data_IF_173539039568
#
_entry.id   IF_173539039568
#
_cell.length_a   1.000
_cell.length_b   1.000
_cell.length_c   1.000
_cell.angle_alpha   90.00
_cell.angle_beta   90.00
_cell.angle_gamma   90.00
#
_symmetry.space_group_name_H-M   'P 1'
#
loop_
_entity.id
_entity.type
_entity.pdbx_description
1 polymer ?
#
# COMPACT_ATOMS: atom_id res chain seq x y z
N UNK A 1 54.21 -24.94 44.30
CA UNK A 1 53.48 -24.93 42.30
C UNK A 1 52.24 -25.57 42.95
N UNK A 2 51.11 -24.77 42.93
CA UNK A 2 50.80 -23.53 41.81
C UNK A 2 49.76 -22.76 42.24
N UNK A 3 49.97 -21.57 42.15
CA UNK A 3 48.82 -20.07 41.93
C UNK A 3 47.16 -20.38 42.58
N UNK A 4 47.23 -19.75 43.13
CA UNK A 4 46.35 -18.45 44.19
C UNK A 4 45.43 -17.60 42.67
N UNK A 5 44.78 -17.86 42.13
CA UNK A 5 44.33 -16.94 41.09
C UNK A 5 43.04 -15.81 41.79
N UNK A 6 43.90 -14.69 41.60
CA UNK A 6 42.67 -13.53 41.92
C UNK A 6 41.55 -13.05 41.58
N UNK A 7 40.24 -12.74 42.16
CA UNK A 7 38.95 -12.99 41.80
C UNK A 7 38.92 -11.69 41.09
N UNK A 8 38.50 -11.76 39.98
CA UNK A 8 38.02 -11.13 39.10
C UNK A 8 37.57 -9.80 39.40
N UNK A 9 38.23 -8.54 39.27
CA UNK A 9 38.22 -7.17 39.46
C UNK A 9 37.38 -6.76 38.72
N UNK A 10 36.38 -6.02 39.11
CA UNK A 10 35.15 -4.86 38.58
C UNK A 10 35.60 -4.26 37.58
N UNK A 11 35.26 -4.55 36.48
CA UNK A 11 35.37 -3.40 35.29
C UNK A 11 34.93 -2.29 35.09
N UNK A 12 35.72 -1.25 35.20
CA UNK A 12 35.49 0.02 34.91
C UNK A 12 34.05 0.75 33.91
N UNK A 13 32.91 1.22 34.19
CA UNK A 13 31.83 1.31 32.80
C UNK A 13 32.60 1.68 31.85
N UNK A 14 33.61 2.48 32.33
CA UNK A 14 34.20 3.28 31.19
C UNK A 14 35.14 2.06 30.40
N UNK A 15 36.30 1.32 30.71
CA UNK A 15 36.41 0.37 29.92
C UNK A 15 35.67 -0.79 29.53
N UNK A 16 34.91 -1.03 30.07
CA UNK A 16 33.72 -1.84 29.41
C UNK A 16 33.14 -1.31 28.15
N UNK A 17 32.82 0.22 28.07
CA UNK A 17 32.63 0.46 26.92
C UNK A 17 33.76 0.68 25.45
N UNK A 18 35.05 0.92 26.11
CA UNK A 18 36.16 0.89 25.20
C UNK A 18 36.15 -0.38 24.92
N UNK A 19 36.18 -1.29 25.33
CA UNK A 19 36.16 -2.94 24.68
C UNK A 19 35.14 -3.39 24.09
N UNK A 20 33.60 -2.75 23.82
CA UNK A 20 32.73 -2.74 23.17
C UNK A 20 32.69 -2.00 22.13
N UNK A 21 33.25 -0.92 22.35
CA UNK A 21 33.57 0.08 20.79
C UNK A 21 34.84 -0.64 20.19
N UNK A 22 36.05 -1.49 20.49
CA UNK A 22 36.79 -1.97 19.94
C UNK A 22 36.43 -3.34 19.10
N UNK A 23 35.51 -4.09 20.01
CA UNK A 23 35.02 -5.04 19.32
C UNK A 23 34.10 -4.56 18.04
N UNK A 24 33.23 -3.84 18.53
CA UNK A 24 32.58 -3.75 16.89
C UNK A 24 33.24 -2.92 16.00
N UNK A 25 34.34 -2.74 16.08
CA UNK A 25 35.58 -1.70 14.93
C UNK A 25 35.91 -3.11 14.72
N UNK A 26 36.45 -4.37 15.25
CA UNK A 26 36.52 -5.58 14.82
C UNK A 26 35.62 -5.95 13.83
N UNK A 27 34.78 -6.00 14.33
CA UNK A 27 33.25 -6.55 13.69
C UNK A 27 33.01 -6.28 11.71
N UNK A 28 32.83 -4.80 12.06
CA UNK A 28 32.29 -3.67 10.85
C UNK A 28 33.72 -3.37 10.01
N UNK A 29 35.02 -3.98 10.42
CA UNK A 29 36.38 -3.49 9.31
C UNK A 29 37.54 -4.46 9.92
N UNK A 30 37.24 -5.51 9.13
CA UNK A 30 38.50 -6.77 9.29
C UNK A 30 39.87 -6.19 8.80
N UNK A 31 40.60 -5.15 9.54
CA UNK A 31 41.48 -4.65 8.94
C UNK A 31 42.70 -6.11 8.54
N UNK A 32 43.11 -5.85 7.06
CA UNK A 32 44.55 -6.46 6.64
C UNK A 32 45.59 -6.09 7.24
N UNK A 33 45.95 -7.17 8.56
CA UNK A 33 47.09 -7.36 8.92
C UNK A 33 48.18 -5.62 8.40
N UNK A 34 48.60 -5.12 9.50
CA UNK A 34 49.83 -4.89 10.10
C UNK A 34 50.58 -4.03 11.38
N UNK A 35 50.79 -4.55 12.11
CA UNK A 35 51.30 -4.52 13.59
C UNK A 35 51.40 -3.02 13.90
N UNK A 36 51.09 -2.22 14.93
CA UNK A 36 51.99 -1.99 15.96
C UNK A 36 50.73 -1.50 17.24
N UNK A 37 50.44 -1.48 18.16
CA UNK A 37 49.13 -1.02 18.98
C UNK A 37 50.00 0.13 19.47
N UNK A 38 48.91 1.36 18.96
CA UNK A 38 48.99 2.75 19.73
C UNK A 38 48.55 2.87 21.10
N UNK A 39 49.53 3.51 21.50
CA UNK A 39 48.95 3.99 22.94
C UNK A 39 48.04 4.60 23.21
N UNK A 40 46.88 4.39 24.00
CA UNK A 40 45.55 5.34 24.93
C UNK A 40 44.89 6.56 23.59
N UNK A 41 44.11 5.85 23.71
CA UNK A 41 43.08 6.56 22.64
C UNK A 41 42.84 7.78 22.74
N UNK A 42 43.23 9.22 22.73
CA UNK A 42 42.92 10.60 22.50
C UNK A 42 41.33 11.15 21.49
N UNK A 43 40.86 10.23 21.16
CA UNK A 43 39.44 10.27 21.04
C UNK A 43 38.39 10.37 21.29
N UNK A 44 37.70 10.69 21.97
CA UNK A 44 36.16 10.80 22.92
C UNK A 44 35.45 9.72 22.28
N UNK A 45 34.92 8.44 22.99
CA UNK A 45 34.33 7.20 22.37
C UNK A 45 32.64 8.06 21.36
N UNK A 46 32.21 9.37 21.89
CA UNK A 46 31.50 9.71 20.62
C UNK A 46 31.77 9.97 19.51
N UNK A 47 33.25 10.25 19.09
CA UNK A 47 33.69 10.41 17.89
C UNK A 47 33.77 9.11 17.20
N UNK A 48 34.27 8.18 17.75
CA UNK A 48 34.41 6.45 17.26
C UNK A 48 32.82 5.98 16.94
N UNK A 49 31.78 6.19 18.17
CA UNK A 49 30.48 5.86 18.02
C UNK A 49 30.26 6.35 16.84
N UNK A 50 30.17 7.48 16.45
CA UNK A 50 29.90 8.24 14.84
C UNK A 50 30.94 7.76 13.83
N UNK A 51 32.46 7.76 14.00
CA UNK A 51 33.04 6.80 13.07
C UNK A 51 32.54 5.55 12.07
N UNK A 52 32.27 4.66 13.24
CA UNK A 52 31.49 3.26 13.46
C UNK A 52 30.49 3.76 12.42
N UNK A 53 29.50 4.90 12.79
CA UNK A 53 28.23 5.17 12.42
C UNK A 53 28.32 4.91 10.96
N UNK A 54 28.90 5.82 10.42
CA UNK A 54 29.50 6.27 9.02
C UNK A 54 30.12 5.46 8.20
N UNK A 55 30.85 4.35 9.19
CA UNK A 55 31.54 3.39 8.37
C UNK A 55 30.26 2.34 7.90
N UNK A 56 29.58 2.20 9.25
CA UNK A 56 28.55 1.15 8.60
C UNK A 56 27.30 1.28 7.71
N UNK A 57 27.10 2.80 7.68
CA UNK A 57 26.42 3.46 6.41
C UNK A 57 27.13 3.17 5.15
N UNK A 58 28.51 3.28 5.20
CA UNK A 58 29.02 3.10 3.93
C UNK A 58 29.10 1.70 3.83
N UNK A 59 29.24 0.63 4.38
CA UNK A 59 29.22 -0.58 4.33
C UNK A 59 27.91 -0.91 4.05
N UNK A 60 26.30 -0.68 3.98
CA UNK A 60 25.38 -0.75 3.63
C UNK A 60 25.35 -0.15 1.83
N UNK A 61 25.83 1.01 1.68
CA UNK A 61 25.62 1.53 0.59
C UNK A 61 26.20 0.53 -0.25
N UNK A 62 27.79 0.16 0.13
CA UNK A 62 28.78 -0.37 -0.52
C UNK A 62 27.95 -1.85 -1.92
N UNK A 63 28.29 -1.60 -2.94
CA UNK A 63 27.50 -3.17 -3.65
C UNK A 63 28.30 -4.50 -3.81
N UNK A 64 29.12 -4.39 -2.40
CA UNK A 64 29.36 -5.56 -2.61
C UNK A 64 29.10 -5.93 -0.76
N UNK A 65 27.98 -5.30 0.14
CA UNK A 65 27.40 -5.80 1.35
C UNK A 65 26.36 -6.54 0.90
N UNK A 66 26.35 -7.80 1.88
CA UNK A 66 25.87 -9.04 1.88
C UNK A 66 24.34 -8.54 1.91
N UNK A 67 23.44 -9.15 0.82
CA UNK A 67 21.77 -8.64 1.66
C UNK A 67 21.39 -9.38 2.70
N UNK A 68 22.00 -10.23 3.59
CA UNK A 68 21.88 -10.76 4.90
C UNK A 68 21.84 -9.52 5.70
N UNK A 69 23.23 -8.18 5.33
CA UNK A 69 23.41 -7.71 6.48
C UNK A 69 21.88 -6.23 6.73
N UNK A 70 21.92 -6.42 5.17
CA UNK A 70 20.73 -5.17 4.71
C UNK A 70 19.53 -5.24 5.44
N UNK A 71 19.19 -6.51 5.30
CA UNK A 71 17.77 -7.48 6.13
C UNK A 71 17.77 -7.03 7.50
N UNK A 72 19.16 -7.69 7.92
CA UNK A 72 19.50 -7.43 9.40
C UNK A 72 18.81 -5.88 10.23
N UNK A 73 19.73 -5.03 9.51
CA UNK A 73 20.19 -3.57 9.65
C UNK A 73 18.43 -3.18 9.53
N UNK A 74 17.88 -3.13 8.68
CA UNK A 74 16.13 -3.11 8.88
C UNK A 74 15.68 -3.77 9.49
N UNK A 75 15.66 -5.16 10.32
CA UNK A 75 15.03 -5.41 10.83
C UNK A 75 15.29 -5.46 12.29
N UNK A 76 16.21 -4.65 12.54
CA UNK A 76 17.05 -3.50 13.98
C UNK A 76 17.01 -2.50 14.39
N UNK A 77 16.42 -1.75 13.15
CA UNK A 77 15.78 0.08 12.76
C UNK A 77 14.67 0.02 12.83
N UNK A 78 13.87 -0.84 12.68
CA UNK A 78 12.50 -0.72 12.96
C UNK A 78 12.07 -0.82 14.28
N UNK A 79 11.18 0.03 14.69
CA UNK A 79 10.56 -0.37 16.09
C UNK A 79 10.13 -1.30 16.54
N UNK A 80 9.80 -2.54 15.39
CA UNK A 80 9.03 -3.67 16.12
C UNK A 80 10.70 -4.13 16.09
N UNK A 81 11.74 -4.12 17.04
CA UNK A 81 13.18 -4.56 17.47
C UNK A 81 12.79 -6.56 17.68
N UNK A 82 12.79 -6.70 16.30
CA UNK A 82 12.90 -8.70 16.48
C UNK A 82 14.36 -9.18 17.00
N UNK A 83 15.46 -8.45 16.66
CA UNK A 83 17.00 -8.73 16.51
C UNK A 83 17.54 -7.88 17.93
N UNK A 84 16.71 -7.29 19.18
CA UNK A 84 17.55 -6.77 20.17
C UNK A 84 18.03 -7.80 20.92
N UNK A 85 17.12 -8.87 21.20
CA UNK A 85 17.99 -9.74 21.74
C UNK A 85 18.90 -10.37 22.04
N UNK A 86 19.38 -10.45 19.95
CA UNK A 86 20.62 -11.11 19.56
C UNK A 86 21.81 -10.08 19.95
N UNK A 87 21.34 -8.75 19.80
CA UNK A 87 22.92 -7.80 20.00
C UNK A 87 23.18 -7.78 21.49
N UNK A 88 22.06 -7.79 22.48
CA UNK A 88 22.21 -7.72 24.06
C UNK A 88 23.43 -8.52 24.04
N UNK A 89 24.76 -8.40 24.53
CA UNK A 89 25.80 -9.05 24.79
C UNK A 89 25.40 -10.27 25.95
N UNK A 90 24.23 -10.31 26.83
CA UNK A 90 23.85 -11.19 27.72
C UNK A 90 24.18 -12.34 26.82
N UNK A 91 23.89 -12.72 25.62
CA UNK A 91 23.95 -13.70 24.85
C UNK A 91 25.37 -13.88 24.32
N UNK A 92 26.44 -12.84 23.67
CA UNK A 92 27.47 -13.48 23.13
C UNK A 92 28.59 -13.23 24.60
N UNK A 93 28.56 -12.72 25.41
CA UNK A 93 29.19 -13.14 26.62
C UNK A 93 28.70 -14.93 27.01
N UNK A 94 29.12 -15.78 27.15
CA UNK A 94 28.66 -16.89 27.71
C UNK A 94 29.21 -16.71 29.03
N UNK A 95 28.46 -15.83 29.63
CA UNK A 95 28.57 -15.78 31.15
C UNK A 95 28.69 -16.22 31.95
N UNK A 96 30.14 -16.64 31.90
CA UNK A 96 30.67 -17.70 33.92
C UNK A 96 29.71 -17.34 34.52
N UNK A 97 28.96 -19.02 34.65
CA UNK A 97 27.43 -18.50 35.27
C UNK A 97 27.96 -17.83 36.95
N UNK A 98 27.82 -16.63 36.83
CA UNK A 98 27.64 -15.54 37.42
C UNK A 98 26.60 -16.85 38.39
N UNK A 99 26.77 -16.87 40.19
CA UNK A 99 25.99 -18.09 40.48
C UNK A 99 24.31 -17.56 40.05
N UNK A 100 23.92 -17.83 39.16
CA UNK A 100 22.74 -18.81 39.02
C UNK A 100 23.19 -19.85 40.69
N UNK A 101 22.76 -19.32 41.50
CA UNK A 101 22.36 -20.04 43.06
C UNK A 101 21.82 -21.04 43.00
N UNK A 102 22.29 -22.45 42.72
CA UNK A 102 21.87 -23.27 41.56
C UNK A 102 20.87 -24.51 42.74
N UNK A 103 20.31 -23.35 43.23
CA UNK A 103 18.93 -23.63 44.29
C UNK A 103 18.23 -23.02 44.43
N UNK A 104 17.51 -22.54 42.91
CA UNK A 104 16.10 -22.00 42.86
C UNK A 104 15.15 -23.11 41.89
N UNK A 105 15.11 -24.44 42.81
CA UNK A 105 13.93 -24.89 42.26
C UNK A 105 12.84 -24.29 43.51
N UNK A 106 13.09 -23.43 43.62
CA UNK A 106 12.08 -22.27 44.96
C UNK A 106 11.58 -21.39 43.40
N UNK A 107 10.16 -20.95 43.65
CA UNK A 107 9.10 -20.63 43.25
C UNK A 107 9.31 -18.90 43.29
N UNK A 108 9.76 -18.81 41.69
CA UNK A 108 10.37 -17.35 41.51
C UNK A 108 9.32 -16.72 42.26
N UNK A 109 9.47 -15.96 42.99
CA UNK A 109 8.18 -15.66 44.54
C UNK A 109 7.11 -15.80 43.95
N UNK A 110 6.52 -16.03 44.69
CA UNK A 110 5.06 -16.52 43.95
C UNK A 110 4.16 -14.92 44.21
N UNK A 111 4.53 -13.82 44.52
CA UNK A 111 4.21 -12.98 44.75
C UNK A 111 4.52 -12.21 43.58
N UNK A 112 5.90 -12.23 42.71
CA UNK A 112 6.59 -11.58 41.91
C UNK A 112 5.64 -12.30 40.66
N UNK A 113 5.42 -12.95 40.40
CA UNK A 113 4.61 -14.09 39.72
C UNK A 113 2.95 -13.84 39.26
N UNK A 114 2.79 -13.21 40.78
CA UNK A 114 1.62 -12.95 40.70
C UNK A 114 1.29 -11.85 40.31
N UNK A 115 2.32 -10.77 40.64
CA UNK A 115 2.42 -9.12 40.40
C UNK A 115 2.30 -9.20 38.90
N UNK A 116 3.32 -9.68 38.18
CA UNK A 116 3.65 -10.03 36.63
C UNK A 116 1.86 -10.55 36.49
N UNK A 117 1.36 -11.74 36.62
CA UNK A 117 -0.07 -11.96 36.45
C UNK A 117 -0.83 -10.90 36.26
N UNK A 118 -1.33 -9.93 37.45
CA UNK A 118 -1.88 -8.96 37.31
C UNK A 118 -1.23 -7.61 36.92
N UNK A 119 -0.40 -6.97 36.38
CA UNK A 119 0.35 -6.33 35.41
C UNK A 119 -0.35 -7.03 34.15
N UNK A 120 -0.18 -7.79 33.85
CA UNK A 120 -0.96 -8.86 31.96
C UNK A 120 -2.21 -9.04 32.36
N UNK A 121 -2.85 -8.44 33.45
CA UNK A 121 -4.43 -9.27 33.49
C UNK A 121 -5.27 -8.26 32.95
N UNK A 122 -4.83 -7.64 32.13
CA UNK A 122 -5.51 -6.02 30.64
C UNK A 122 -5.68 -7.11 29.61
N UNK A 123 -3.81 -7.29 29.15
CA UNK A 123 -3.92 -7.63 28.15
C UNK A 123 -4.65 -8.72 28.09
N UNK A 124 -4.44 -9.80 28.83
CA UNK A 124 -4.93 -11.74 28.86
C UNK A 124 -6.20 -11.80 28.68
N UNK A 125 -7.18 -10.31 29.19
CA UNK A 125 -8.61 -10.11 28.49
C UNK A 125 -8.73 -9.78 26.97
N UNK A 126 -8.06 -9.25 27.25
CA UNK A 126 -8.19 -8.71 25.33
C UNK A 126 -7.85 -9.40 24.74
N UNK A 127 -6.92 -10.34 25.01
CA UNK A 127 -6.55 -10.86 24.66
C UNK A 127 -7.39 -12.79 24.15
N UNK A 128 -8.00 -12.61 25.33
CA UNK A 128 -9.40 -13.37 25.75
C UNK A 128 -10.22 -13.25 24.40
N UNK A 129 -10.69 -11.98 24.83
CA UNK A 129 -11.44 -11.20 23.90
C UNK A 129 -11.27 -11.54 22.05
N UNK A 130 -10.55 -11.23 21.79
CA UNK A 130 -9.91 -11.16 20.27
C UNK A 130 -10.02 -13.05 20.01
N UNK A 131 -9.37 -13.76 20.70
CA UNK A 131 -9.35 -15.09 20.47
C UNK A 131 -10.93 -15.60 20.03
N UNK A 132 -11.82 -14.99 21.27
CA UNK A 132 -12.99 -15.41 21.18
C UNK A 132 -13.83 -15.05 19.65
N UNK A 133 -13.17 -13.59 19.13
CA UNK A 133 -13.27 -13.40 17.97
C UNK A 133 -13.19 -13.85 16.73
N UNK A 134 -11.31 -14.22 16.76
CA UNK A 134 -10.92 -14.81 15.85
C UNK A 134 -11.61 -16.41 15.78
N UNK A 135 -11.83 -16.88 16.90
CA UNK A 135 -12.97 -18.55 17.14
C UNK A 135 -14.09 -18.20 15.86
N UNK A 136 -14.76 -16.52 16.46
CA UNK A 136 -16.41 -16.66 15.76
C UNK A 136 -16.04 -16.05 14.09
N UNK A 137 -14.85 -15.76 14.14
CA UNK A 137 -14.40 -15.94 12.48
C UNK A 137 -14.43 -17.03 11.90
N UNK A 138 -13.15 -17.91 12.41
CA UNK A 138 -13.00 -19.10 12.39
C UNK A 138 -13.78 -20.09 11.76
N UNK A 139 -15.10 -20.07 12.94
CA UNK A 139 -16.65 -20.89 12.56
C UNK A 139 -17.34 -20.45 11.45
N UNK A 140 -17.46 -19.36 11.25
CA UNK A 140 -17.49 -18.55 9.87
C UNK A 140 -16.91 -18.85 8.53
N UNK A 141 -15.68 -19.42 8.81
CA UNK A 141 -14.76 -19.99 7.64
C UNK A 141 -14.24 -18.49 6.90
N UNK A 142 -13.88 -17.65 7.99
CA UNK A 142 -13.57 -16.64 7.39
C UNK A 142 -12.10 -16.43 7.21
N UNK A 143 -11.40 -17.10 7.86
CA UNK A 143 -9.81 -17.07 8.45
C UNK A 143 -9.24 -17.73 6.99
N UNK A 144 -9.84 -18.84 6.42
CA UNK A 144 -9.23 -19.06 5.06
C UNK A 144 -9.67 -18.57 3.74
N UNK A 145 -9.90 -18.99 3.02
CA UNK A 145 -10.31 -18.83 1.41
C UNK A 145 -11.73 -18.64 1.85
N UNK A 146 -12.90 -19.13 2.65
CA UNK A 146 -14.07 -19.19 2.84
C UNK A 146 -14.34 -19.95 1.75
N UNK A 147 -15.36 -19.54 1.03
CA UNK A 147 -16.18 -19.87 0.11
C UNK A 147 -15.74 -19.54 -1.28
N UNK A 148 -14.34 -19.16 -1.18
CA UNK A 148 -13.63 -18.79 -2.79
C UNK A 148 -13.25 -20.05 -3.40
N UNK A 149 -13.20 -21.14 -3.07
CA UNK A 149 -12.92 -22.28 -3.49
C UNK A 149 -13.90 -22.66 -4.55
N UNK A 150 -15.15 -22.18 -3.78
CA UNK A 150 -16.21 -22.95 -4.69
C UNK A 150 -16.64 -21.61 -5.69
N UNK A 151 -15.94 -20.81 -5.70
CA UNK A 151 -15.88 -19.98 -6.99
C UNK A 151 -14.85 -20.05 -8.06
N UNK A 152 -14.01 -20.88 -7.60
CA UNK A 152 -12.80 -21.20 -8.53
C UNK A 152 -13.30 -22.04 -9.93
N UNK A 153 -14.23 -23.08 -9.88
CA UNK A 153 -15.01 -23.60 -11.06
C UNK A 153 -16.03 -22.87 -11.60
N UNK A 154 -16.63 -21.58 -11.12
CA UNK A 154 -17.17 -20.82 -11.69
C UNK A 154 -16.65 -19.80 -12.50
N UNK A 155 -15.15 -19.22 -12.85
CA UNK A 155 -14.31 -18.58 -13.48
C UNK A 155 -14.45 -18.95 -14.92
N UNK A 156 -14.32 -20.17 -15.39
CA UNK A 156 -14.86 -20.70 -16.91
C UNK A 156 -16.02 -20.09 -17.25
N UNK A 157 -17.28 -20.32 -16.70
CA UNK A 157 -18.23 -20.37 -16.77
C UNK A 157 -18.62 -18.55 -16.89
N UNK A 158 -17.85 -17.44 -16.14
CA UNK A 158 -18.31 -16.32 -16.01
C UNK A 158 -17.53 -15.68 -17.63
N UNK A 159 -15.82 -16.42 -17.92
CA UNK A 159 -15.11 -15.83 -18.85
C UNK A 159 -16.12 -15.69 -19.80
N UNK A 160 -17.03 -17.18 -20.49
CA UNK A 160 -17.78 -17.79 -21.48
C UNK A 160 -18.97 -16.91 -21.50
N UNK A 161 -19.54 -16.30 -20.45
CA UNK A 161 -20.44 -15.04 -20.45
C UNK A 161 -19.85 -13.78 -20.82
N UNK A 162 -18.63 -13.37 -20.36
CA UNK A 162 -18.06 -12.31 -20.74
C UNK A 162 -18.07 -12.43 -22.61
N UNK A 163 -17.69 -13.42 -22.74
CA UNK A 163 -17.53 -13.71 -24.43
C UNK A 163 -18.73 -13.64 -24.68
N UNK A 164 -19.78 -13.94 -24.10
CA UNK A 164 -21.02 -14.37 -25.25
C UNK A 164 -22.14 -12.38 -25.21
N UNK A 165 -20.78 -11.93 -23.81
CA UNK A 165 -21.87 -10.34 -23.88
C UNK A 165 -21.37 -9.73 -24.93
N UNK A 166 -19.98 -9.75 -25.64
CA UNK A 166 -19.07 -8.66 -26.27
C UNK A 166 -20.50 -8.57 -27.67
N UNK A 167 -20.33 -10.16 -28.26
CA UNK A 167 -20.95 -9.97 -29.78
C UNK A 167 -22.59 -9.04 -29.69
N UNK A 168 -23.10 -9.48 -28.32
CA UNK A 168 -24.62 -9.08 -28.58
C UNK A 168 -24.22 -7.19 -27.86
N UNK A 169 -23.38 -6.94 -27.23
CA UNK A 169 -23.01 -5.45 -27.27
C UNK A 169 -22.44 -4.71 -28.46
N UNK A 170 -21.93 -5.42 -28.74
CA UNK A 170 -21.93 -5.23 -30.57
C UNK A 170 -23.05 -4.42 -31.56
N UNK A 171 -23.74 -5.86 -31.04
CA UNK A 171 -24.98 -5.92 -32.12
C UNK A 171 -26.10 -4.44 -31.81
N UNK A 172 -25.97 -4.28 -30.53
CA UNK A 172 -26.74 -3.04 -30.17
C UNK A 172 -26.27 -1.98 -30.13
N UNK A 173 -25.12 -1.75 -30.24
CA UNK A 173 -23.92 -0.43 -30.64
C UNK A 173 -24.37 -0.31 -32.13
N UNK A 174 -24.90 -1.42 -33.17
CA UNK A 174 -24.83 -1.39 -34.58
C UNK A 174 -26.24 -0.56 -34.63
N UNK A 175 -27.16 -1.76 -34.27
CA UNK A 175 -28.34 -0.74 -34.55
C UNK A 175 -28.57 0.38 -33.94
N UNK A 176 -28.32 0.82 -32.21
CA UNK A 176 -28.38 2.54 -32.31
C UNK A 176 -28.26 2.84 -33.13
N UNK A 177 -26.50 2.73 -34.03
CA UNK A 177 -26.25 4.13 -34.88
C UNK A 177 -27.18 3.81 -36.08
N UNK A 178 -27.53 2.82 -36.69
CA UNK A 178 -28.63 2.60 -37.46
C UNK A 178 -29.97 3.28 -37.82
N UNK A 179 -30.70 3.57 -36.00
CA UNK A 179 -31.54 3.96 -35.61
C UNK A 179 -31.67 5.71 -36.10
N UNK A 180 -29.98 5.64 -35.31
CA UNK A 180 -30.32 7.02 -35.47
C UNK A 180 -29.92 8.05 -36.80
N UNK A 181 -29.31 6.79 -37.66
CA UNK A 181 -28.66 7.18 -38.59
C UNK A 181 -30.75 7.40 -39.56
N UNK A 182 -31.76 6.73 -39.38
CA UNK A 182 -33.08 6.90 -39.76
C UNK A 182 -33.65 7.88 -39.30
N UNK A 183 -33.57 8.16 -37.91
CA UNK A 183 -33.76 9.46 -37.27
C UNK A 183 -33.48 10.89 -37.91
N UNK A 184 -32.15 11.08 -38.37
CA UNK A 184 -31.61 11.65 -38.81
C UNK A 184 -32.16 11.98 -40.24
N UNK A 185 -32.34 10.85 -41.05
CA UNK A 185 -32.61 11.33 -42.36
C UNK A 185 -34.15 11.25 -42.50
N UNK A 186 -34.97 10.94 -41.17
CA UNK A 186 -36.17 11.50 -41.08
C UNK A 186 -36.52 12.77 -41.11
N UNK A 187 -35.44 13.64 -40.30
CA UNK A 187 -35.67 14.92 -39.76
C UNK A 187 -35.54 15.82 -40.76
N UNK A 188 -34.22 15.37 -41.61
CA UNK A 188 -33.84 16.12 -43.01
C UNK A 188 -34.90 16.02 -43.94
N UNK A 189 -36.03 14.73 -44.05
CA UNK A 189 -36.82 14.82 -44.98
C UNK A 189 -38.00 15.64 -44.34
N UNK A 190 -38.51 16.04 -43.23
CA UNK A 190 -38.94 16.85 -42.46
C UNK A 190 -38.51 18.29 -42.97
N UNK A 191 -37.32 18.01 -42.37
CA UNK A 191 -36.79 19.80 -42.94
C UNK A 191 -37.17 20.33 -44.33
N UNK A 192 -36.71 19.78 -45.46
CA UNK A 192 -36.75 19.43 -46.76
C UNK A 192 -38.81 19.98 -47.24
N UNK A 193 -39.05 18.70 -46.84
CA UNK A 193 -40.73 18.86 -47.08
C UNK A 193 -41.52 20.48 -45.90
N UNK A 194 -40.88 20.63 -45.09
CA UNK A 194 -41.40 21.86 -44.36
C UNK A 194 -40.75 23.14 -45.59
N UNK A 195 -40.03 22.96 -45.85
CA UNK A 195 -39.38 24.26 -46.70
C UNK A 195 -40.22 24.16 -48.13
N UNK A 196 -40.44 23.06 -48.16
CA UNK A 196 -41.22 23.34 -49.96
C UNK A 196 -42.66 23.32 -49.91
N UNK A 197 -43.06 23.21 -48.57
CA UNK A 197 -44.56 23.79 -48.05
C UNK A 197 -44.32 25.44 -47.84
N UNK A 198 -43.71 25.77 -46.79
CA UNK A 198 -43.19 27.41 -46.71
C UNK A 198 -43.26 27.96 -48.46
N UNK A 199 -42.11 27.25 -49.36
CA UNK A 199 -42.70 27.70 -50.73
C UNK A 199 -43.45 27.71 -51.86
N UNK A 200 -44.65 26.67 -51.46
CA UNK A 200 -45.53 26.57 -51.87
C UNK A 200 -46.73 27.72 -51.83
N UNK A 201 -46.41 27.98 -50.22
CA UNK A 201 -47.07 29.04 -49.32
C UNK A 201 -47.23 30.70 -49.71
N UNK A 202 -45.49 30.69 -50.12
CA UNK A 202 -45.16 31.95 -50.84
C UNK A 202 -45.85 32.25 -52.52
N UNK A 203 -46.08 31.13 -53.33
CA UNK A 203 -46.03 31.05 -54.40
C UNK A 203 -47.88 31.20 -54.52
N UNK A 204 -48.00 30.91 -53.62
CA UNK A 204 -50.06 30.78 -53.19
C UNK A 204 -50.17 31.96 -53.09
N UNK A 205 -49.25 32.42 -51.73
CA UNK A 205 -49.91 34.13 -51.70
C UNK A 205 -49.08 34.93 -52.81
N UNK A 206 -48.18 34.83 -53.67
CA UNK A 206 -47.72 35.98 -54.93
C UNK A 206 -49.08 35.66 -56.18
N UNK A 207 -49.50 34.64 -55.98
CA UNK A 207 -50.83 34.16 -57.03
C UNK A 207 -51.94 34.67 -56.51
N UNK A 208 -52.36 34.68 -55.25
CA UNK A 208 -53.31 35.93 -54.89
C UNK A 208 -52.89 36.95 -54.99
N UNK A 209 -52.10 37.53 -54.38
CA UNK A 209 -51.70 38.84 -54.66
C UNK A 209 -52.15 39.66 -56.15
N UNK A 210 -51.47 38.67 -57.19
CA UNK A 210 -51.08 38.91 -58.53
C UNK A 210 -53.04 39.10 -59.05
N UNK A 211 -53.81 38.00 -58.69
CA UNK A 211 -55.40 37.57 -58.46
C UNK A 211 -55.80 39.29 -57.86
N UNK A 212 -55.81 39.46 -56.73
CA UNK A 212 -56.60 41.18 -56.09
C UNK A 212 -56.13 41.54 -57.23
N UNK A 213 -54.73 42.00 -57.66
CA UNK A 213 -54.57 43.27 -58.54
C UNK A 213 -55.39 43.26 -59.42
N UNK A 214 -55.47 42.17 -60.21
CA UNK A 214 -56.32 42.19 -61.70
C UNK A 214 -57.75 42.82 -61.09
N UNK A 215 -58.41 41.81 -60.18
CA UNK A 215 -59.69 42.08 -59.48
C UNK A 215 -60.00 43.45 -59.68
N UNK A 216 -59.09 44.41 -58.72
CA UNK A 216 -59.26 45.74 -58.50
C UNK A 216 -59.44 46.60 -60.01
N UNK A 217 -57.95 46.54 -60.57
CA UNK A 217 -58.01 46.60 -61.86
C UNK A 217 -59.28 46.49 -62.69
N UNK A 218 -59.73 45.31 -62.80
CA UNK A 218 -60.98 44.98 -63.40
C UNK A 218 -62.80 46.06 -62.83
N UNK A 219 -62.61 45.62 -61.41
CA UNK A 219 -63.69 46.61 -60.60
C UNK A 219 -63.24 48.37 -61.08
N UNK A 220 -62.31 49.12 -61.61
CA UNK A 220 -61.77 50.16 -61.49
C UNK A 220 -62.71 50.32 -62.99
N UNK A 221 -62.39 49.64 -64.05
CA UNK A 221 -62.38 49.44 -65.28
C UNK A 221 -64.41 49.42 -65.13
N UNK A 222 -64.63 48.78 -64.67
CA UNK A 222 -66.18 48.30 -64.52
C UNK A 222 -67.09 49.22 -64.16
N UNK A 223 -66.56 50.38 -63.07
CA UNK A 223 -66.82 51.79 -62.76
C UNK A 223 -67.25 52.73 -63.66
N UNK A 224 -65.74 52.71 -64.33
CA UNK A 224 -65.66 53.42 -65.30
C UNK A 224 -66.39 54.04 -66.49
N UNK A 225 -67.20 52.48 -66.80
CA UNK A 225 -67.96 52.26 -67.91
C UNK A 225 -69.24 52.63 -67.27
N UNK A 226 -69.62 52.70 -66.10
CA UNK A 226 -71.25 53.27 -65.87
C UNK A 226 -71.33 54.20 -65.38
N UNK A 227 -70.26 55.27 -65.25
CA UNK A 227 -70.59 56.63 -64.71
C UNK A 227 -70.37 57.71 -66.21
#
# INVERSE_FOLDING_TARGET
>A
MEHLQPPPQPISPALALDLRVRFLESLVAPSPSSSTPPPHSASPVARRISTLNTALDHALDAPASTDALRRFVRNCTSPYDLNAPLLSPALAVPAAPAPLSADTGGPASHAAQLALVLEAEHDLRTLERELRELQVLDDKDVAGAGKLGDLEPLRPALAQVQDDVKPVAATYAELETRTMALLQRYNDYISTMSELFVSWDDILTDAEAQLTRLERERRARDEYDIA
#
